data_IF_016599158332
#
_entry.id   IF_016599158332
#
_cell.length_a   1.000
_cell.length_b   1.000
_cell.length_c   1.000
_cell.angle_alpha   90.00
_cell.angle_beta   90.00
_cell.angle_gamma   90.00
#
_symmetry.space_group_name_H-M   'P 1'
#
loop_
_entity.id
_entity.type
_entity.pdbx_description
1 polymer ?
#
# COMPACT_ATOMS: atom_id res chain seq x y z
N UNK A 1 -14.10 -22.99 -21.00
CA UNK A 1 -13.31 -22.11 -20.61
C UNK A 1 -11.60 -21.92 -20.43
N UNK A 2 -10.64 -21.82 -21.47
CA UNK A 2 -9.77 -21.95 -20.79
C UNK A 2 -8.66 -21.45 -19.88
N UNK A 3 -8.19 -22.22 -18.79
CA UNK A 3 -7.85 -21.35 -17.46
C UNK A 3 -6.89 -20.29 -18.12
N UNK A 4 -6.81 -19.53 -17.52
CA UNK A 4 -5.56 -18.45 -18.02
C UNK A 4 -4.49 -18.55 -16.67
N UNK A 5 -3.36 -18.44 -17.56
CA UNK A 5 -2.23 -18.45 -16.96
C UNK A 5 -2.09 -17.39 -16.29
N UNK A 6 -1.72 -17.49 -14.87
CA UNK A 6 -1.78 -16.73 -13.44
C UNK A 6 0.11 -15.96 -13.81
N UNK A 7 0.53 -15.19 -15.12
CA UNK A 7 2.02 -14.81 -15.18
C UNK A 7 2.23 -13.70 -13.96
N UNK A 8 3.00 -13.96 -12.98
CA UNK A 8 3.39 -13.03 -11.52
C UNK A 8 4.06 -12.15 -12.62
N UNK A 9 4.36 -11.01 -12.30
CA UNK A 9 5.50 -10.09 -12.40
C UNK A 9 6.28 -9.22 -11.57
N UNK A 10 7.90 -9.25 -11.31
CA UNK A 10 8.07 -8.02 -10.60
C UNK A 10 9.05 -7.45 -11.53
N UNK A 11 9.37 -5.82 -10.51
CA UNK A 11 10.08 -4.97 -11.23
C UNK A 11 11.55 -5.17 -10.94
N UNK A 12 12.17 -5.19 -11.47
CA UNK A 12 14.11 -4.98 -11.47
C UNK A 12 14.46 -3.84 -11.08
N UNK A 13 14.28 -2.77 -11.02
CA UNK A 13 14.87 -1.47 -10.88
C UNK A 13 14.50 -0.70 -12.19
N UNK A 14 14.50 -1.33 -13.39
CA UNK A 14 14.73 -0.82 -14.70
C UNK A 14 13.61 -0.88 -15.64
N UNK A 15 12.82 -2.32 -15.56
CA UNK A 15 11.78 -3.28 -16.23
C UNK A 15 10.77 -4.48 -15.45
N UNK A 16 9.61 -4.59 -16.37
CA UNK A 16 8.64 -5.54 -15.83
C UNK A 16 9.49 -6.94 -16.00
N UNK A 17 9.68 -7.77 -15.05
CA UNK A 17 10.50 -9.18 -15.01
C UNK A 17 9.68 -9.98 -15.27
N UNK A 18 9.16 -11.62 -16.29
CA UNK A 18 8.03 -12.82 -15.76
C UNK A 18 8.56 -12.86 -14.71
N UNK A 19 7.97 -13.43 -13.32
CA UNK A 19 8.41 -14.17 -12.67
C UNK A 19 7.98 -15.80 -13.06
N UNK A 20 8.87 -16.49 -13.19
CA UNK A 20 8.71 -17.91 -13.33
C UNK A 20 8.73 -18.64 -12.38
N UNK A 21 7.90 -19.24 -11.67
CA UNK A 21 7.41 -19.99 -10.87
C UNK A 21 8.89 -20.69 -10.47
N UNK A 22 9.38 -21.11 -9.45
CA UNK A 22 10.63 -22.33 -9.33
C UNK A 22 10.14 -23.53 -9.46
N UNK A 23 10.75 -24.01 -10.35
CA UNK A 23 10.61 -25.36 -10.74
C UNK A 23 10.76 -26.24 -9.18
N UNK A 24 9.92 -27.45 -9.28
CA UNK A 24 10.30 -27.70 -8.19
C UNK A 24 10.84 -28.38 -7.72
N UNK A 25 12.15 -28.78 -8.94
CA UNK A 25 13.60 -29.03 -8.93
C UNK A 25 15.12 -28.17 -7.84
N UNK A 26 14.14 -27.10 -8.11
CA UNK A 26 15.21 -25.78 -7.36
C UNK A 26 14.68 -25.10 -5.72
N UNK A 27 13.47 -25.55 -5.83
CA UNK A 27 13.29 -25.85 -3.98
C UNK A 27 13.90 -27.07 -3.49
N UNK A 28 14.23 -28.25 -3.96
CA UNK A 28 14.67 -28.72 -2.73
C UNK A 28 16.22 -29.04 -2.93
N UNK A 29 16.87 -28.18 -3.86
CA UNK A 29 18.29 -27.87 -3.68
C UNK A 29 18.54 -26.61 -3.33
N UNK A 30 17.93 -26.14 -2.30
CA UNK A 30 18.24 -25.02 -1.66
C UNK A 30 17.70 -25.59 -0.31
N UNK A 31 16.96 -26.43 0.32
CA UNK A 31 17.43 -27.36 1.34
C UNK A 31 17.74 -28.34 1.31
N UNK A 32 19.33 -28.38 0.50
CA UNK A 32 20.38 -29.22 0.60
C UNK A 32 21.61 -28.47 1.68
N UNK A 33 21.66 -27.07 1.61
CA UNK A 33 22.91 -26.44 1.90
C UNK A 33 22.88 -25.87 3.54
N UNK A 34 22.76 -26.57 3.81
CA UNK A 34 23.22 -26.25 5.35
C UNK A 34 24.41 -25.40 6.04
N UNK A 35 24.77 -24.35 5.15
CA UNK A 35 26.29 -23.81 5.75
C UNK A 35 25.65 -22.96 7.09
N UNK A 36 26.15 -23.78 8.26
CA UNK A 36 26.55 -23.38 9.37
C UNK A 36 27.39 -22.04 9.38
N UNK A 37 26.50 -20.65 9.44
CA UNK A 37 27.58 -19.79 9.96
C UNK A 37 25.87 -19.12 10.85
N UNK A 38 26.47 -18.80 11.97
CA UNK A 38 25.67 -18.31 12.87
C UNK A 38 25.32 -16.80 12.35
N UNK A 39 23.49 -17.05 11.67
CA UNK A 39 22.98 -15.60 12.07
C UNK A 39 21.76 -15.83 12.87
N UNK A 40 20.99 -14.95 13.06
CA UNK A 40 20.42 -14.85 13.76
C UNK A 40 19.01 -15.98 13.11
N UNK A 41 17.72 -16.59 13.82
CA UNK A 41 16.62 -16.39 13.43
C UNK A 41 15.91 -15.75 12.81
N UNK A 42 16.11 -15.41 11.74
CA UNK A 42 15.05 -14.59 10.94
C UNK A 42 14.06 -15.57 10.33
N UNK A 43 13.09 -15.89 11.14
CA UNK A 43 12.01 -16.29 10.51
C UNK A 43 11.58 -15.62 9.11
N UNK A 44 11.39 -16.82 8.26
CA UNK A 44 12.13 -15.88 6.81
C UNK A 44 9.91 -15.51 6.77
N UNK A 45 10.44 -14.01 6.77
CA UNK A 45 9.50 -12.90 6.71
C UNK A 45 8.18 -13.46 5.45
N UNK A 46 7.18 -14.23 6.01
CA UNK A 46 6.29 -14.71 5.12
C UNK A 46 5.79 -13.75 4.34
N UNK A 47 6.22 -13.76 2.80
CA UNK A 47 5.59 -12.79 1.61
C UNK A 47 4.11 -12.70 2.07
N UNK A 48 4.37 -11.38 2.77
CA UNK A 48 2.97 -11.34 3.27
C UNK A 48 2.72 -10.18 1.35
N UNK A 49 1.62 -10.15 0.93
CA UNK A 49 0.91 -9.68 -0.25
C UNK A 49 0.87 -8.20 0.08
N UNK A 50 1.66 -7.53 -0.69
CA UNK A 50 1.54 -6.15 -0.67
C UNK A 50 0.30 -5.53 -1.29
N UNK A 51 -0.45 -5.03 -0.47
CA UNK A 51 -2.02 -4.43 -1.11
C UNK A 51 -1.75 -2.96 -1.42
N UNK A 52 -2.33 -2.59 -2.23
CA UNK A 52 -2.06 -1.19 -3.06
C UNK A 52 -3.43 -0.68 -3.45
N UNK A 53 -4.01 0.37 -2.72
CA UNK A 53 -5.53 1.29 -3.02
C UNK A 53 -5.11 2.49 -2.99
N UNK A 54 -5.74 3.06 -3.92
CA UNK A 54 -6.09 4.29 -4.58
C UNK A 54 -7.49 4.80 -4.31
N UNK A 55 -7.38 6.12 -3.78
CA UNK A 55 -8.52 6.83 -3.37
C UNK A 55 -8.82 8.03 -3.61
N UNK A 56 -9.89 8.49 -4.24
CA UNK A 56 -10.04 9.55 -4.44
C UNK A 56 -10.82 9.88 -3.61
N UNK A 57 -10.52 11.10 -2.78
CA UNK A 57 -10.90 12.10 -1.50
C UNK A 57 -11.97 13.18 -2.06
N UNK A 58 -12.45 13.69 -3.90
CA UNK A 58 -12.99 14.57 -3.90
C UNK A 58 -12.32 16.16 -3.29
N UNK A 59 -11.87 16.77 -3.95
CA UNK A 59 -10.99 18.18 -3.07
C UNK A 59 -11.98 18.93 -3.19
N UNK A 60 -11.68 19.58 -2.18
CA UNK A 60 -12.59 20.46 -1.41
C UNK A 60 -13.02 22.34 -2.16
N UNK A 61 -12.76 22.32 -3.50
CA UNK A 61 -13.11 22.89 -4.54
C UNK A 61 -14.40 23.14 -4.92
N UNK A 62 -15.45 22.84 -4.55
CA UNK A 62 -16.62 22.37 -4.63
C UNK A 62 -17.41 24.39 -3.80
N UNK A 63 -18.94 24.40 -4.62
CA UNK A 63 -19.46 25.17 -3.97
C UNK A 63 -19.91 25.13 -2.45
N UNK A 64 -19.82 26.21 -1.54
CA UNK A 64 -19.44 26.35 -0.42
C UNK A 64 -20.98 25.29 0.19
N UNK A 65 -21.81 24.69 0.15
CA UNK A 65 -22.67 24.38 0.55
C UNK A 65 -21.67 22.23 0.63
N UNK A 66 -21.27 22.45 -0.47
CA UNK A 66 -20.21 20.55 -0.72
C UNK A 66 -18.94 21.09 0.12
N UNK A 67 -18.23 22.18 0.69
CA UNK A 67 -17.10 22.98 1.30
C UNK A 67 -17.38 21.91 3.00
N UNK A 68 -18.97 22.59 3.55
CA UNK A 68 -19.24 22.55 4.37
C UNK A 68 -19.43 20.95 4.74
N UNK A 69 -19.94 19.74 3.93
CA UNK A 69 -19.84 18.34 3.57
C UNK A 69 -18.78 17.50 3.96
N UNK A 70 -18.01 17.86 2.99
CA UNK A 70 -16.39 17.97 2.83
C UNK A 70 -15.89 17.87 4.08
N UNK A 71 -15.53 19.39 4.60
CA UNK A 71 -15.28 19.50 5.82
C UNK A 71 -15.40 18.73 7.13
N UNK A 72 -17.10 18.51 6.82
CA UNK A 72 -17.42 17.45 8.10
C UNK A 72 -16.41 16.55 8.70
N UNK A 73 -16.71 16.64 10.12
CA UNK A 73 -15.95 15.75 10.97
C UNK A 73 -16.26 13.98 10.41
N UNK A 74 -17.60 13.81 10.07
CA UNK A 74 -17.98 12.54 9.60
C UNK A 74 -17.45 12.21 8.18
N UNK A 75 -17.47 12.95 7.78
CA UNK A 75 -16.36 12.68 6.49
C UNK A 75 -15.06 11.68 6.41
N UNK A 76 -14.06 12.79 7.32
CA UNK A 76 -12.94 11.95 7.68
C UNK A 76 -12.85 10.61 8.41
N UNK A 77 -14.17 10.98 9.21
CA UNK A 77 -14.46 9.38 9.88
C UNK A 77 -14.36 8.10 9.40
N UNK A 78 -15.31 8.45 8.15
CA UNK A 78 -15.89 7.65 6.89
C UNK A 78 -14.65 7.44 5.83
N UNK A 79 -14.15 7.69 5.91
CA UNK A 79 -12.50 8.19 5.23
C UNK A 79 -11.34 7.05 6.04
N UNK A 80 -11.40 7.32 7.11
CA UNK A 80 -10.20 6.76 8.08
C UNK A 80 -10.81 5.19 8.11
N UNK A 81 -11.98 5.09 8.34
CA UNK A 81 -12.59 3.77 8.71
C UNK A 81 -12.63 3.05 7.33
N UNK A 82 -12.87 3.36 6.05
CA UNK A 82 -12.44 3.44 4.49
C UNK A 82 -11.17 2.69 4.81
N UNK A 83 -10.56 3.21 5.36
CA UNK A 83 -8.78 2.78 4.78
C UNK A 83 -8.54 1.94 5.82
N UNK A 84 -9.22 1.52 7.39
CA UNK A 84 -8.71 0.84 8.02
C UNK A 84 -9.20 -0.93 7.91
N UNK A 85 -10.55 -0.63 6.79
CA UNK A 85 -10.64 -1.67 6.39
C UNK A 85 -10.57 -2.52 5.39
N UNK A 86 -9.80 -1.27 4.54
CA UNK A 86 -8.88 -1.72 3.04
C UNK A 86 -7.91 -2.45 3.57
N UNK A 87 -7.02 -1.64 4.50
CA UNK A 87 -6.08 -2.27 5.17
C UNK A 87 -4.61 -2.72 4.08
N UNK A 88 -4.65 -0.89 3.40
CA UNK A 88 -3.88 -1.09 2.55
C UNK A 88 -2.10 -0.85 2.79
N UNK A 89 -0.52 -1.76 2.01
CA UNK A 89 0.36 -1.30 2.53
C UNK A 89 0.52 -0.38 1.92
N UNK A 90 0.11 0.33 0.72
CA UNK A 90 0.59 1.76 0.38
C UNK A 90 -0.72 2.15 -0.21
N UNK A 91 -1.09 3.15 0.23
CA UNK A 91 -2.39 4.16 -0.35
C UNK A 91 -2.02 5.60 -0.76
N UNK A 92 -2.58 5.62 -2.48
CA UNK A 92 -2.35 7.17 -2.83
C UNK A 92 -4.07 7.81 -3.08
N UNK A 93 -3.87 8.65 -2.78
CA UNK A 93 -5.00 9.75 -2.24
C UNK A 93 -4.88 10.90 -3.49
N UNK A 94 -5.95 11.03 -4.31
CA UNK A 94 -6.54 11.83 -5.34
C UNK A 94 -7.17 12.99 -4.86
N UNK A 95 -7.16 14.25 -5.24
CA UNK A 95 -7.78 15.46 -5.79
C UNK A 95 -7.67 15.60 -3.97
N UNK A 96 -6.59 15.61 -3.10
CA UNK A 96 -6.23 15.74 -1.56
C UNK A 96 -6.03 17.56 -1.67
N UNK A 97 -6.87 17.91 -0.98
CA UNK A 97 -6.44 19.56 -0.77
C UNK A 97 -5.82 19.75 0.29
N UNK A 98 -5.06 21.22 0.62
CA UNK A 98 -4.22 21.08 1.85
C UNK A 98 -4.86 20.61 3.19
N UNK A 99 -6.04 21.39 3.51
CA UNK A 99 -6.85 21.04 4.69
C UNK A 99 -7.28 19.74 4.60
N UNK A 100 -7.28 18.78 3.60
CA UNK A 100 -7.90 17.41 3.93
C UNK A 100 -6.52 16.48 4.28
N UNK A 101 -5.50 16.97 3.97
CA UNK A 101 -4.06 16.70 4.27
C UNK A 101 -3.51 16.86 5.57
N UNK A 102 -3.85 18.29 6.05
CA UNK A 102 -3.45 18.29 7.30
C UNK A 102 -4.62 17.90 8.38
N UNK A 103 -5.83 17.91 8.26
CA UNK A 103 -6.59 16.76 8.72
C UNK A 103 -5.79 15.05 8.85
N UNK A 104 -5.60 14.91 7.83
CA UNK A 104 -5.03 13.43 7.67
C UNK A 104 -4.13 13.29 8.43
N UNK A 105 -3.33 14.07 8.69
CA UNK A 105 -1.84 14.16 9.78
C UNK A 105 -2.28 14.62 11.04
N UNK A 106 -3.52 14.98 11.56
CA UNK A 106 -4.34 15.49 12.56
C UNK A 106 -4.92 14.01 13.14
N UNK A 107 -5.25 12.74 12.15
CA UNK A 107 -5.88 11.73 12.32
C UNK A 107 -4.40 10.34 13.20
N UNK A 108 -4.78 10.22 14.44
CA UNK A 108 -3.63 9.27 15.05
C UNK A 108 -3.21 7.86 14.23
N UNK A 109 -4.45 7.61 13.87
CA UNK A 109 -4.61 5.78 13.03
C UNK A 109 -3.31 6.51 12.05
N UNK A 110 -3.86 7.59 11.25
CA UNK A 110 -3.11 7.62 9.79
C UNK A 110 -1.47 7.81 10.07
N UNK A 111 -1.32 8.63 11.37
CA UNK A 111 0.50 8.98 11.80
C UNK A 111 1.03 8.23 12.33
N UNK A 112 0.42 7.01 13.16
CA UNK A 112 1.29 5.76 13.56
C UNK A 112 1.32 4.56 12.31
N UNK A 113 -0.03 4.39 11.50
CA UNK A 113 0.90 3.38 10.77
C UNK A 113 0.85 3.85 9.04
N UNK A 114 0.94 5.09 8.60
CA UNK A 114 1.58 5.13 7.31
C UNK A 114 2.44 6.80 7.44
N UNK A 115 3.62 6.27 6.66
CA UNK A 115 4.64 7.48 6.39
C UNK A 115 3.78 7.90 5.37
N UNK A 116 3.68 9.71 5.57
CA UNK A 116 2.98 10.59 4.73
C UNK A 116 4.26 10.98 3.82
N UNK A 117 4.72 10.90 2.75
CA UNK A 117 5.52 11.67 1.75
C UNK A 117 4.80 13.42 1.32
N UNK A 118 5.76 14.07 2.11
CA UNK A 118 4.86 15.79 1.47
C UNK A 118 6.01 16.34 1.05
N UNK A 119 5.92 15.87 -0.74
CA UNK A 119 6.06 16.23 -1.93
C UNK A 119 5.51 17.83 -2.02
N UNK A 120 6.16 18.53 -0.84
CA UNK A 120 5.95 20.20 -1.52
C UNK A 120 7.42 20.50 -1.93
N UNK A 121 8.03 20.29 -3.42
CA UNK A 121 9.01 20.72 -3.64
C UNK A 121 8.50 22.09 -4.23
N UNK A 122 9.18 23.19 -3.81
CA UNK A 122 8.75 24.32 -4.10
C UNK A 122 9.23 24.79 -5.79
#
# INVERSE_FOLDING_TARGET
>A
MPRRELHSYRWDGTKWAIVTKPSHSELEFRSSVNITTNVENTVPKVNEPIRIATFNILADCFPWFVEMAIRSAERLEWLCNGIINLNPTIIGLNEVTITALQRLKECSFIRENYFITDIFDE
#
